data_IF_391848059987
#
_entry.id   IF_391848059987
#
_cell.length_a   1.000
_cell.length_b   1.000
_cell.length_c   1.000
_cell.angle_alpha   90.00
_cell.angle_beta   90.00
_cell.angle_gamma   90.00
#
_symmetry.space_group_name_H-M   'P 1'
#
loop_
_entity.id
_entity.type
_entity.pdbx_description
1 polymer ?
#
# COMPACT_ATOMS: atom_id res chain seq x y z
N UNK A 1 23.90 -0.03 23.60
CA UNK A 1 23.26 1.08 22.56
C UNK A 1 22.51 2.09 22.62
N UNK A 2 23.26 3.50 21.95
CA UNK A 2 22.49 4.78 22.75
C UNK A 2 21.18 4.45 22.39
N UNK A 3 20.33 4.78 22.86
CA UNK A 3 18.66 4.71 22.70
C UNK A 3 18.38 5.81 21.43
N UNK A 4 17.36 5.78 21.02
CA UNK A 4 16.63 6.39 19.77
C UNK A 4 17.15 7.45 20.18
N UNK A 5 16.78 8.78 19.26
CA UNK A 5 16.78 10.40 19.65
C UNK A 5 15.48 10.59 19.54
N UNK A 6 14.96 11.24 20.77
CA UNK A 6 13.54 11.33 20.79
C UNK A 6 13.11 12.47 20.55
N UNK A 7 14.10 13.52 19.98
CA UNK A 7 13.38 14.46 19.07
C UNK A 7 13.19 14.30 17.32
N UNK A 8 13.93 13.32 16.87
CA UNK A 8 13.79 12.92 15.70
C UNK A 8 12.19 11.96 15.37
N UNK A 9 12.05 10.54 16.87
CA UNK A 9 10.83 10.20 16.66
C UNK A 9 9.69 11.29 16.75
N UNK A 10 10.05 12.59 17.93
CA UNK A 10 8.71 13.21 17.68
C UNK A 10 8.60 14.21 16.53
N UNK A 11 9.31 14.27 16.03
CA UNK A 11 9.25 14.81 14.70
C UNK A 11 8.39 14.11 13.22
N UNK A 12 8.98 12.63 13.57
CA UNK A 12 7.97 11.52 12.31
C UNK A 12 6.76 11.55 12.51
N UNK A 13 6.77 11.19 14.34
CA UNK A 13 5.27 11.70 14.57
C UNK A 13 3.87 12.74 13.91
N UNK A 14 5.03 13.81 14.37
CA UNK A 14 3.88 15.01 13.68
C UNK A 14 3.99 14.90 12.11
N UNK A 15 5.13 14.39 11.20
CA UNK A 15 4.53 14.44 10.25
C UNK A 15 3.60 13.24 9.39
N UNK A 16 3.80 12.07 10.19
CA UNK A 16 3.03 10.84 10.56
C UNK A 16 1.57 11.61 10.71
N UNK A 17 1.14 12.57 11.33
CA UNK A 17 0.10 12.81 11.99
C UNK A 17 -0.33 13.85 11.25
N UNK A 18 0.35 14.46 10.11
CA UNK A 18 0.07 15.12 9.39
C UNK A 18 -0.39 14.60 8.08
N UNK A 19 -0.07 13.19 7.81
CA UNK A 19 0.03 12.79 6.81
C UNK A 19 -1.26 11.83 6.73
N UNK A 20 -1.75 11.31 7.87
CA UNK A 20 -3.10 10.81 8.10
C UNK A 20 -4.27 11.29 8.14
N UNK A 21 -4.01 12.75 8.25
CA UNK A 21 -5.50 14.00 8.17
C UNK A 21 -5.95 14.31 6.50
N UNK A 22 -5.57 13.68 5.59
CA UNK A 22 -6.21 13.73 4.15
C UNK A 22 -5.62 15.43 4.33
N UNK A 23 -6.58 16.32 3.18
CA UNK A 23 -6.49 17.55 3.28
C UNK A 23 -6.42 18.18 4.25
N UNK A 24 -6.09 17.77 5.67
CA UNK A 24 -6.57 18.44 6.80
C UNK A 24 -5.26 18.86 7.09
N UNK A 25 -5.25 20.56 7.57
CA UNK A 25 -4.10 21.03 8.24
C UNK A 25 -4.65 21.10 9.31
N UNK A 26 -3.40 21.00 10.56
CA UNK A 26 -3.80 20.92 11.85
C UNK A 26 -3.00 22.38 12.62
N UNK A 27 -3.21 22.83 13.72
CA UNK A 27 -2.88 23.67 14.45
C UNK A 27 -1.74 22.92 15.28
N UNK A 28 -1.08 23.95 16.02
CA UNK A 28 -0.17 23.75 17.37
C UNK A 28 -1.01 22.95 18.23
N UNK A 29 -1.94 23.04 18.88
CA UNK A 29 -2.77 22.94 19.49
C UNK A 29 -3.54 21.79 19.40
N UNK A 30 -3.94 21.43 18.16
CA UNK A 30 -4.32 20.20 17.91
C UNK A 30 -3.39 18.64 18.26
N UNK A 31 -2.21 19.30 17.42
CA UNK A 31 -1.14 18.22 16.90
C UNK A 31 -0.82 18.17 18.51
N UNK A 32 -0.70 19.17 19.50
CA UNK A 32 -0.54 18.84 20.83
C UNK A 32 -0.80 17.94 21.81
N UNK A 33 -2.50 18.05 21.64
CA UNK A 33 -3.11 17.25 21.93
C UNK A 33 -2.59 15.44 21.71
N UNK A 34 -2.94 15.22 19.88
CA UNK A 34 -2.54 13.89 19.33
C UNK A 34 -1.35 13.33 20.05
N UNK A 35 -0.70 14.02 19.94
CA UNK A 35 0.56 13.82 20.40
C UNK A 35 1.10 13.49 21.43
N UNK A 36 0.29 13.97 22.87
CA UNK A 36 0.63 14.37 24.65
C UNK A 36 1.45 14.75 24.33
N UNK A 37 2.14 15.79 23.94
CA UNK A 37 3.11 17.19 23.65
C UNK A 37 3.03 18.75 23.89
N UNK A 38 3.61 19.02 25.05
CA UNK A 38 3.72 20.31 25.62
C UNK A 38 3.40 21.41 23.63
N UNK A 39 2.66 22.26 23.96
CA UNK A 39 2.82 23.08 22.93
C UNK A 39 4.24 23.84 22.56
N UNK A 40 4.94 24.03 23.32
CA UNK A 40 6.40 24.75 23.05
C UNK A 40 7.23 23.83 22.76
N UNK A 41 6.85 22.49 22.73
CA UNK A 41 7.85 21.40 22.02
C UNK A 41 7.36 21.40 20.78
N UNK A 42 6.34 21.29 20.44
CA UNK A 42 5.33 21.45 19.18
C UNK A 42 6.08 22.06 18.28
N UNK A 43 5.79 23.50 18.93
CA UNK A 43 6.05 24.47 17.98
C UNK A 43 7.60 24.98 17.54
N UNK A 44 8.58 24.61 18.81
CA UNK A 44 10.00 23.61 18.40
C UNK A 44 9.94 23.03 17.27
N UNK A 45 9.51 21.75 17.41
CA UNK A 45 9.45 20.68 15.70
C UNK A 45 8.86 21.38 14.34
N UNK A 46 7.58 21.80 14.61
CA UNK A 46 7.35 22.24 13.23
C UNK A 46 8.25 23.51 12.79
N UNK A 47 8.76 24.41 14.05
CA UNK A 47 9.53 25.89 13.21
C UNK A 47 10.92 24.87 12.60
N UNK A 48 11.20 24.02 13.02
CA UNK A 48 12.49 22.84 12.68
C UNK A 48 12.26 22.68 11.14
N UNK A 49 10.82 21.77 11.16
CA UNK A 49 10.42 21.09 9.98
C UNK A 49 10.02 21.82 8.74
N UNK A 50 9.79 23.06 9.03
CA UNK A 50 9.35 24.31 8.22
C UNK A 50 10.55 24.66 7.69
N UNK A 51 11.67 24.91 8.43
CA UNK A 51 13.12 25.52 7.70
C UNK A 51 13.56 24.51 7.13
N UNK A 52 13.62 23.25 7.19
CA UNK A 52 13.86 22.01 6.02
C UNK A 52 12.79 22.15 4.59
N UNK A 53 11.72 22.39 5.05
CA UNK A 53 10.77 22.71 3.88
C UNK A 53 9.92 21.16 3.67
N UNK A 54 9.89 20.20 4.84
CA UNK A 54 9.05 19.22 5.83
C UNK A 54 7.70 19.90 5.89
N UNK A 55 7.35 20.91 6.45
CA UNK A 55 5.97 21.38 6.75
C UNK A 55 6.11 22.23 6.58
N UNK A 56 4.29 23.23 5.86
CA UNK A 56 4.37 24.40 5.56
C UNK A 56 2.85 25.10 6.34
N UNK A 57 2.79 26.11 6.73
CA UNK A 57 2.18 26.80 6.97
C UNK A 57 1.57 28.17 6.51
N UNK A 58 0.24 28.20 6.42
CA UNK A 58 -0.57 28.60 4.85
C UNK A 58 -0.69 30.09 5.67
N UNK A 59 -0.49 30.43 6.33
CA UNK A 59 -0.96 32.15 7.30
C UNK A 59 0.23 31.90 8.40
N UNK A 60 0.68 33.00 9.21
CA UNK A 60 1.20 33.13 10.22
C UNK A 60 0.22 33.06 11.50
N UNK A 61 0.64 31.97 12.25
CA UNK A 61 -0.31 31.61 13.08
C UNK A 61 -1.66 30.70 13.22
N UNK A 62 -0.96 30.45 11.82
CA UNK A 62 -2.31 29.02 11.16
C UNK A 62 -1.76 28.07 11.15
N UNK A 63 -2.50 26.86 10.74
CA UNK A 63 -2.23 25.54 10.58
C UNK A 63 -1.36 24.69 9.32
N UNK A 64 -0.95 23.78 10.25
CA UNK A 64 0.50 23.37 9.52
C UNK A 64 -0.16 22.25 8.30
N UNK A 65 0.47 22.04 7.78
CA UNK A 65 0.39 21.25 6.40
C UNK A 65 1.69 20.10 5.85
N UNK A 66 1.88 18.97 5.72
CA UNK A 66 2.99 18.58 5.06
C UNK A 66 3.55 19.58 3.69
N UNK A 67 4.67 19.61 3.50
CA UNK A 67 5.73 20.60 2.39
C UNK A 67 6.16 19.65 1.46
N UNK A 68 6.22 20.43 0.48
CA UNK A 68 6.75 19.83 -0.88
C UNK A 68 8.21 19.39 -0.72
N UNK A 69 8.75 19.81 -0.21
CA UNK A 69 10.41 18.65 -0.03
C UNK A 69 10.24 17.54 0.36
N UNK A 70 9.05 16.76 1.37
CA UNK A 70 8.60 15.59 1.51
C UNK A 70 8.55 14.60 0.13
N UNK A 71 8.30 15.58 -0.93
CA UNK A 71 7.95 14.87 -1.94
C UNK A 71 8.89 15.03 -2.80
N UNK A 72 9.85 15.71 -2.80
CA UNK A 72 10.95 15.12 -3.35
C UNK A 72 12.09 13.99 -3.14
N UNK A 73 11.56 13.64 -1.84
CA UNK A 73 12.24 12.47 -1.06
C UNK A 73 11.69 11.56 -1.53
N UNK A 74 10.64 11.45 -1.78
CA UNK A 74 9.24 10.52 -1.77
C UNK A 74 9.57 9.74 -3.28
N UNK A 75 9.80 10.63 -4.27
CA UNK A 75 9.75 10.82 -5.54
C UNK A 75 11.47 9.65 -5.66
N UNK A 76 12.14 10.51 -5.14
CA UNK A 76 13.44 9.78 -5.03
C UNK A 76 13.36 8.15 -5.07
N UNK A 77 13.03 7.56 -3.18
CA UNK A 77 12.82 6.64 -3.33
C UNK A 77 11.70 5.65 -4.25
N UNK A 78 11.15 6.34 -5.13
CA UNK A 78 10.20 5.91 -5.97
C UNK A 78 10.94 5.45 -7.40
N UNK A 79 11.48 6.47 -7.65
CA UNK A 79 12.48 6.47 -8.77
C UNK A 79 13.97 5.01 -8.64
N UNK A 80 13.67 5.01 -7.77
CA UNK A 80 14.84 3.99 -7.01
C UNK A 80 14.03 2.68 -6.82
N UNK A 81 13.18 2.41 -7.24
CA UNK A 81 12.66 1.47 -7.10
C UNK A 81 12.25 0.34 -8.71
N UNK A 82 13.33 -0.60 -8.56
CA UNK A 82 13.27 -1.44 -9.97
C UNK A 82 12.14 -1.63 -10.10
N UNK A 83 11.40 -3.05 -9.31
CA UNK A 83 10.14 -3.13 -9.36
C UNK A 83 8.84 -2.88 -10.36
N UNK A 84 9.08 -0.88 -9.71
CA UNK A 84 7.79 -0.11 -10.34
C UNK A 84 7.98 0.28 -11.87
N UNK A 85 9.80 0.66 -11.83
CA UNK A 85 10.02 1.05 -13.01
C UNK A 85 9.59 -0.08 -14.10
N UNK A 86 10.20 -1.28 -13.51
CA UNK A 86 9.71 -2.80 -14.91
C UNK A 86 8.53 -2.52 -14.79
N UNK A 87 7.64 -2.40 -14.06
CA UNK A 87 5.84 -2.85 -14.00
C UNK A 87 5.06 -1.64 -14.75
N UNK A 88 5.78 -0.31 -14.94
CA UNK A 88 4.56 0.73 -15.13
C UNK A 88 3.81 0.23 -16.52
N UNK A 89 4.25 0.17 -17.39
CA UNK A 89 4.22 -0.64 -19.34
C UNK A 89 3.08 -1.86 -18.80
N UNK A 90 3.35 -2.55 -17.81
CA UNK A 90 2.33 -3.51 -17.62
C UNK A 90 1.28 -3.22 -16.63
N UNK A 91 1.49 -2.39 -15.78
CA UNK A 91 0.45 -1.55 -15.33
C UNK A 91 -0.94 -0.94 -15.99
N UNK A 92 -0.30 -0.20 -16.93
CA UNK A 92 -1.25 0.18 -18.42
C UNK A 92 -1.94 -0.69 -18.59
N UNK A 93 -1.24 -1.50 -19.71
CA UNK A 93 -1.47 -2.61 -20.18
C UNK A 93 -3.19 -3.81 -19.52
N UNK A 94 -2.85 -3.98 -18.10
CA UNK A 94 -3.34 -4.62 -17.27
C UNK A 94 -5.14 -4.03 -16.92
N UNK A 95 -4.83 -2.54 -16.45
CA UNK A 95 -5.61 -1.40 -16.29
C UNK A 95 -6.81 -1.70 -17.59
N UNK A 96 -6.13 -1.53 -18.97
CA UNK A 96 -6.95 -1.35 -20.22
C UNK A 96 -7.78 -2.08 -20.31
N UNK A 97 -7.42 -3.51 -20.16
CA UNK A 97 -7.64 -5.41 -20.37
C UNK A 97 -8.51 -5.44 -19.39
N UNK A 98 -8.53 -5.61 -18.06
CA UNK A 98 -9.47 -5.80 -16.76
C UNK A 98 -10.47 -4.61 -16.81
N UNK A 99 -9.89 -3.11 -16.99
CA UNK A 99 -11.09 -2.02 -16.92
C UNK A 99 -11.35 -2.02 -15.15
N UNK A 100 -10.12 -2.05 -14.41
CA UNK A 100 -9.95 -2.13 -13.14
C UNK A 100 -8.67 -0.81 -12.73
N UNK A 101 -9.23 -1.02 -11.55
CA UNK A 101 -7.41 0.49 -10.70
C UNK A 101 -6.52 -1.28 -10.70
N UNK A 102 -5.56 -1.15 -10.93
CA UNK A 102 -4.26 -1.46 -10.87
C UNK A 102 -3.34 -1.12 -9.55
N UNK A 103 -2.97 -2.13 -8.96
CA UNK A 103 -1.98 -1.80 -8.09
C UNK A 103 -0.56 -2.74 -8.01
N UNK A 104 0.41 -1.76 -7.49
CA UNK A 104 1.86 -2.72 -7.11
C UNK A 104 1.89 -2.65 -5.90
N UNK A 105 2.68 -3.29 -4.74
CA UNK A 105 2.85 -3.57 -3.63
C UNK A 105 4.10 -4.23 -3.20
N UNK A 106 4.66 -3.79 -2.48
CA UNK A 106 5.79 -4.41 -1.68
C UNK A 106 5.85 -4.46 -0.41
N UNK A 107 6.32 -5.36 0.34
CA UNK A 107 6.01 -5.48 1.95
C UNK A 107 7.30 -3.83 2.86
N UNK A 108 6.60 -3.67 3.95
CA UNK A 108 7.13 -2.71 4.50
C UNK A 108 6.40 -2.73 6.05
N UNK A 109 7.20 -3.31 6.57
CA UNK A 109 7.16 -3.70 7.63
C UNK A 109 5.93 -4.95 7.91
N UNK A 110 4.68 -4.57 8.47
CA UNK A 110 3.66 -5.37 8.92
C UNK A 110 2.33 -4.77 7.86
N UNK A 111 3.08 -4.32 6.80
CA UNK A 111 1.92 -3.58 6.07
C UNK A 111 2.48 -3.80 4.20
N UNK A 112 1.67 -3.43 3.15
CA UNK A 112 1.99 -3.34 1.74
C UNK A 112 1.56 -1.81 1.67
N UNK A 113 3.45 -1.53 0.75
CA UNK A 113 3.56 0.09 0.64
C UNK A 113 3.13 0.06 -0.68
N UNK A 114 1.90 0.76 -1.13
CA UNK A 114 1.39 0.84 -2.46
C UNK A 114 2.57 1.43 -3.35
N UNK A 115 3.86 1.23 -4.34
CA UNK A 115 4.86 1.56 -5.25
C UNK A 115 3.99 2.51 -6.38
N UNK A 116 3.07 1.76 -6.99
CA UNK A 116 2.51 2.68 -7.94
C UNK A 116 0.75 2.40 -7.66
N UNK A 117 0.33 3.20 -8.50
CA UNK A 117 -1.54 2.84 -8.93
C UNK A 117 -1.72 3.32 -10.30
N UNK A 118 -2.63 3.19 -11.03
CA UNK A 118 -3.21 3.18 -12.26
C UNK A 118 -4.71 3.01 -11.94
N UNK A 119 -5.54 4.21 -12.06
CA UNK A 119 -7.00 4.28 -12.07
C UNK A 119 -7.09 3.51 -13.41
N UNK A 120 -8.81 3.59 -12.49
CA UNK A 120 -9.53 2.36 -13.59
C UNK A 120 -9.62 3.62 -14.63
N UNK A 121 -10.09 3.04 -15.65
CA UNK A 121 -10.43 3.71 -17.14
C UNK A 121 -11.85 3.84 -17.32
N UNK A 122 -12.02 4.57 -16.39
CA UNK A 122 -13.48 5.53 -16.31
C UNK A 122 -13.82 7.23 -15.97
N UNK A 123 -14.78 7.54 -15.72
CA UNK A 123 -14.65 8.66 -15.63
C UNK A 123 -14.89 8.91 -13.75
N UNK A 124 -14.74 7.34 -13.35
CA UNK A 124 -15.18 7.73 -11.87
C UNK A 124 -14.20 8.49 -10.94
N UNK A 125 -15.14 9.03 -9.44
CA UNK A 125 -14.02 10.02 -8.77
C UNK A 125 -12.97 9.05 -8.26
N UNK A 126 -11.69 8.81 -8.27
CA UNK A 126 -10.70 7.77 -7.59
C UNK A 126 -9.80 8.87 -6.70
N UNK A 127 -9.34 7.81 -5.50
CA UNK A 127 -8.08 8.51 -5.34
C UNK A 127 -7.17 7.73 -5.17
N UNK A 128 -5.82 8.30 -5.10
CA UNK A 128 -4.42 7.94 -5.50
C UNK A 128 -4.13 7.39 -4.34
N UNK A 129 -3.40 5.88 -4.38
CA UNK A 129 -3.11 5.05 -3.42
C UNK A 129 -1.67 5.09 -3.42
N UNK A 130 -1.04 5.79 -4.10
CA UNK A 130 0.61 5.69 -4.28
C UNK A 130 1.21 5.86 -2.64
N UNK A 131 2.24 5.43 -1.89
CA UNK A 131 2.15 5.34 -0.63
C UNK A 131 1.27 5.16 0.07
N UNK A 132 0.09 4.58 -0.64
CA UNK A 132 -0.66 3.99 0.81
C UNK A 132 -0.03 2.85 1.66
N UNK A 133 -0.19 2.55 3.06
CA UNK A 133 0.31 1.42 3.35
C UNK A 133 -1.17 0.35 3.85
N UNK A 134 -1.45 -1.07 3.16
CA UNK A 134 -2.65 -1.72 3.30
C UNK A 134 -2.53 -2.95 3.80
N UNK A 135 -3.11 -3.27 4.97
CA UNK A 135 -3.05 -4.19 5.72
C UNK A 135 -2.99 -5.75 4.71
N UNK A 136 -1.92 -6.27 5.02
CA UNK A 136 -1.39 -7.53 4.86
C UNK A 136 -2.35 -9.14 4.64
N UNK A 137 -3.19 -9.11 5.80
CA UNK A 137 -4.01 -10.01 6.14
C UNK A 137 -5.32 -10.16 5.21
N UNK A 138 -5.91 -8.91 4.95
CA UNK A 138 -6.87 -8.56 4.42
C UNK A 138 -6.89 -8.16 3.11
N UNK A 139 -5.43 -8.20 2.51
CA UNK A 139 -5.21 -7.88 0.85
C UNK A 139 -4.84 -8.80 0.29
N UNK A 140 -5.54 -8.99 -1.21
CA UNK A 140 -4.74 -9.48 -2.34
C UNK A 140 -3.32 -9.52 -2.37
N UNK A 141 -2.59 -8.35 -2.56
CA UNK A 141 -1.12 -7.82 -2.76
C UNK A 141 -0.74 -8.58 -1.56
N UNK A 142 -0.70 -7.74 -0.02
CA UNK A 142 -0.44 -8.89 1.33
C UNK A 142 -0.45 -10.18 1.36
N UNK A 143 -1.63 -10.74 0.28
CA UNK A 143 -1.55 -12.51 1.06
C UNK A 143 -0.90 -12.92 -0.41
N UNK A 144 -0.90 -12.49 -1.52
CA UNK A 144 0.72 -12.78 -2.51
C UNK A 144 1.45 -12.59 -2.08
N UNK A 145 2.17 -11.57 -1.69
CA UNK A 145 3.91 -11.18 -0.87
C UNK A 145 3.82 -12.17 0.27
N UNK A 146 3.14 -12.59 1.04
CA UNK A 146 3.46 -13.01 2.51
C UNK A 146 3.42 -14.68 2.33
N UNK A 147 2.69 -15.20 1.17
CA UNK A 147 2.41 -17.05 1.13
C UNK A 147 3.23 -17.27 0.83
N UNK A 148 4.71 -17.19 0.00
CA UNK A 148 5.98 -17.36 -0.12
C UNK A 148 7.26 -17.37 0.34
N UNK A 149 6.91 -16.24 1.81
CA UNK A 149 7.61 -15.85 2.61
C UNK A 149 7.74 -17.07 3.83
N UNK A 150 9.14 -17.02 4.61
CA UNK A 150 9.33 -18.47 5.48
C UNK A 150 8.81 -18.01 6.63
N UNK A 151 8.62 -15.96 6.98
CA UNK A 151 7.85 -15.40 8.11
C UNK A 151 6.84 -14.85 8.26
N UNK A 152 5.19 -15.31 8.46
CA UNK A 152 4.41 -14.22 8.50
C UNK A 152 4.84 -12.81 9.33
N UNK A 153 4.36 -11.51 9.09
CA UNK A 153 4.37 -10.34 10.07
C UNK A 153 3.95 -10.68 11.18
N UNK A 154 4.67 -10.75 12.83
CA UNK A 154 4.10 -10.73 13.98
C UNK A 154 3.45 -10.12 13.83
N UNK A 155 2.49 -10.15 14.92
CA UNK A 155 1.14 -9.47 15.53
C UNK A 155 0.01 -9.93 15.58
N UNK A 156 -1.33 -9.44 16.32
CA UNK A 156 -2.44 -9.94 16.27
C UNK A 156 -2.72 -9.46 14.92
N UNK A 157 -3.40 -10.20 14.07
CA UNK A 157 -4.12 -9.89 12.74
C UNK A 157 -5.72 -9.23 12.92
N UNK A 158 -5.68 -8.22 12.41
CA UNK A 158 -6.98 -7.09 12.54
C UNK A 158 -7.96 -7.56 11.23
N UNK A 159 -8.96 -7.67 12.34
CA UNK A 159 -9.80 -7.47 11.55
C UNK A 159 -10.85 -6.29 11.57
N UNK A 160 -11.07 -6.08 9.53
CA UNK A 160 -11.60 -5.17 9.54
C UNK A 160 -13.38 -5.40 9.23
N UNK A 161 -13.34 -6.24 8.43
CA UNK A 161 -14.76 -6.48 7.76
C UNK A 161 -15.40 -8.06 9.09
N UNK A 162 -16.51 -8.33 8.80
CA UNK A 162 -17.11 -9.84 9.79
C UNK A 162 -16.53 -10.74 8.36
N UNK A 163 -16.10 -10.65 6.95
CA UNK A 163 -15.60 -11.05 5.97
C UNK A 163 -13.55 -11.68 5.82
N UNK A 164 -13.41 -10.68 7.01
CA UNK A 164 -11.48 -10.99 7.10
C UNK A 164 -11.25 -12.22 7.90
N UNK A 165 -10.41 -13.16 7.12
CA UNK A 165 -10.18 -14.32 7.61
C UNK A 165 -9.85 -14.26 8.67
N UNK A 166 -10.47 -15.26 9.76
CA UNK A 166 -9.46 -15.58 10.98
C UNK A 166 -7.58 -16.49 10.60
N UNK A 167 -7.17 -16.22 11.82
CA UNK A 167 -6.15 -16.94 11.59
C UNK A 167 -5.52 -18.41 10.62
N UNK A 168 -7.01 -19.18 11.26
CA UNK A 168 -6.72 -20.43 10.85
C UNK A 168 -7.03 -20.52 9.11
N UNK A 169 -8.30 -19.79 8.58
CA UNK A 169 -8.79 -19.43 7.44
C UNK A 169 -7.76 -19.04 6.94
N UNK A 170 -7.12 -18.17 6.99
CA UNK A 170 -6.02 -17.13 6.47
C UNK A 170 -4.87 -18.11 6.18
N UNK A 171 -4.18 -19.22 7.49
CA UNK A 171 -3.27 -20.12 6.85
C UNK A 171 -3.54 -21.03 5.43
N UNK A 172 -4.88 -21.31 5.81
CA UNK A 172 -5.16 -22.46 4.92
C UNK A 172 -5.51 -21.46 3.53
N UNK A 173 -5.41 -20.43 3.45
CA UNK A 173 -5.68 -19.75 1.90
C UNK A 173 -4.00 -18.82 1.44
N UNK A 174 -3.24 -18.55 1.97
CA UNK A 174 -1.81 -18.94 1.88
C UNK A 174 -1.40 -20.31 1.32
N UNK A 175 -1.79 -20.94 2.01
CA UNK A 175 -1.32 -22.58 1.12
C UNK A 175 -1.97 -22.46 -0.22
N UNK A 176 -3.41 -22.03 -0.37
CA UNK A 176 -3.56 -22.58 -1.59
C UNK A 176 -2.82 -21.10 -2.30
N UNK A 177 -2.78 -20.15 -1.71
CA UNK A 177 -2.02 -18.62 -2.91
C UNK A 177 -0.56 -19.08 -3.29
N UNK A 178 -0.16 -20.65 -2.37
CA UNK A 178 1.12 -21.05 -2.79
C UNK A 178 1.06 -21.90 -4.03
N UNK A 179 -0.02 -22.85 -4.15
CA UNK A 179 -0.24 -23.78 -4.87
C UNK A 179 -0.87 -22.93 -6.32
N UNK A 180 -1.59 -22.25 -6.34
CA UNK A 180 -2.42 -21.43 -7.04
C UNK A 180 -1.64 -20.26 -7.99
N UNK A 181 -0.74 -19.87 -7.21
CA UNK A 181 0.44 -18.62 -7.79
C UNK A 181 -0.38 -17.62 -7.86
N UNK A 182 -1.56 -17.17 -7.20
CA UNK A 182 -1.93 -15.90 -6.93
C UNK A 182 -3.16 -16.23 -6.04
N UNK A 183 -3.41 -14.62 -5.22
CA UNK A 183 -4.28 -14.51 -4.09
C UNK A 183 -5.41 -13.53 -4.71
N UNK A 184 -6.59 -13.50 -4.18
CA UNK A 184 -7.69 -12.74 -3.69
C UNK A 184 -7.72 -12.46 -2.32
N UNK A 185 -8.69 -11.21 -2.64
CA UNK A 185 -9.55 -10.99 -1.21
C UNK A 185 -11.14 -10.84 -1.84
N UNK A 186 -11.96 -10.87 -0.69
CA UNK A 186 -12.75 -10.87 -1.33
C UNK A 186 -13.86 -10.17 0.22
N UNK A 187 -14.53 -8.90 0.21
CA UNK A 187 -14.88 -8.38 1.04
C UNK A 187 -14.37 -8.06 2.42
N UNK A 188 -13.15 -8.44 2.29
CA UNK A 188 -12.13 -8.40 3.29
C UNK A 188 -11.57 -7.35 4.27
N UNK A 189 -11.08 -6.57 3.17
CA UNK A 189 -10.84 -5.41 3.68
C UNK A 189 -12.14 -4.37 3.71
N UNK A 190 -12.31 -4.37 2.95
CA UNK A 190 -13.73 -2.97 2.37
C UNK A 190 -14.97 -4.00 2.05
N UNK A 191 -16.30 -3.90 2.60
CA UNK A 191 -17.59 -4.64 2.03
C UNK A 191 -17.98 -4.01 1.26
N UNK A 192 -18.20 -5.18 0.22
CA UNK A 192 -18.71 -4.67 -1.34
C UNK A 192 -17.50 -4.86 -2.27
N UNK A 193 -15.94 -4.71 -2.26
CA UNK A 193 -15.07 -4.58 -2.47
C UNK A 193 -14.27 -6.12 -2.83
N UNK A 194 -13.40 -6.18 -3.87
CA UNK A 194 -12.67 -7.35 -3.84
C UNK A 194 -11.08 -7.00 -4.56
N UNK A 195 -9.91 -8.21 -4.74
CA UNK A 195 -9.43 -7.52 -5.27
C UNK A 195 -8.80 -9.01 -5.88
N UNK A 196 -7.61 -9.08 -6.72
CA UNK A 196 -6.99 -9.79 -7.34
C UNK A 196 -5.70 -9.49 -7.84
N UNK A 197 -4.11 -10.39 -7.01
CA UNK A 197 -3.19 -10.14 -6.92
C UNK A 197 -2.44 -11.55 -6.77
N UNK A 198 -1.11 -11.43 -8.11
CA UNK A 198 -0.11 -12.38 -7.84
C UNK A 198 1.27 -12.11 -8.02
N UNK A 199 1.96 -12.74 -7.54
CA UNK A 199 3.52 -12.54 -6.81
C UNK A 199 4.65 -11.96 -7.95
N UNK A 200 5.36 -11.00 -7.84
CA UNK A 200 6.15 -10.80 -8.75
C UNK A 200 7.70 -11.34 -8.06
N UNK A 201 8.26 -11.94 -8.94
CA UNK A 201 9.57 -12.51 -8.76
C UNK A 201 10.97 -11.90 -9.11
N UNK A 202 12.38 -12.07 -8.73
CA UNK A 202 13.59 -11.45 -9.46
C UNK A 202 14.17 -12.25 -10.04
N UNK A 203 15.16 -12.02 -10.44
CA UNK A 203 16.01 -14.00 -11.26
C UNK A 203 16.62 -14.69 -10.41
N UNK A 204 16.10 -14.41 -8.97
CA UNK A 204 16.80 -15.95 -7.76
C UNK A 204 15.28 -16.65 -8.01
N UNK A 205 13.90 -16.27 -8.07
CA UNK A 205 12.39 -16.48 -7.93
C UNK A 205 12.30 -15.98 -6.35
N UNK A 206 12.61 -15.31 -6.08
CA UNK A 206 12.56 -14.37 -4.37
C UNK A 206 11.06 -13.88 -4.83
N UNK A 207 10.26 -13.66 -4.27
CA UNK A 207 9.14 -12.71 -4.12
C UNK A 207 9.26 -11.09 -3.71
N UNK A 208 9.62 -10.11 -4.50
CA UNK A 208 9.99 -9.02 -4.45
C UNK A 208 8.65 -8.27 -4.71
N UNK A 209 7.41 -8.12 -4.99
CA UNK A 209 6.22 -7.58 -5.23
C UNK A 209 5.10 -8.03 -5.36
N UNK A 210 4.25 -7.80 -5.38
CA UNK A 210 2.86 -8.08 -6.26
C UNK A 210 2.31 -7.25 -6.69
N UNK A 211 1.68 -7.27 -8.03
CA UNK A 211 0.81 -6.48 -8.80
C UNK A 211 -0.55 -7.10 -8.85
N UNK A 212 -1.76 -6.29 -8.70
CA UNK A 212 -2.90 -6.60 -8.77
C UNK A 212 -3.98 -5.53 -9.31
N UNK A 213 -5.72 -6.49 -9.35
CA UNK A 213 -6.42 -5.13 -9.82
C UNK A 213 -7.54 -5.36 -8.05
N UNK A 214 -8.40 -4.14 -7.83
CA UNK A 214 -9.18 -3.90 -7.27
C UNK A 214 -10.18 -3.31 -7.48
N UNK A 215 -11.43 -3.52 -7.36
CA UNK A 215 -12.52 -2.47 -7.42
C UNK A 215 -13.75 -3.58 -6.96
N UNK A 216 -15.35 -2.97 -7.50
CA UNK A 216 -16.66 -3.62 -6.36
C UNK A 216 -16.82 -4.93 -6.78
N UNK A 217 -17.36 -5.73 -6.12
CA UNK A 217 -17.34 -7.34 -6.30
C UNK A 217 -18.06 -7.18 -7.70
N UNK A 218 -19.43 -6.55 -7.77
CA UNK A 218 -20.27 -6.69 -9.17
C UNK A 218 -19.22 -6.61 -10.54
N UNK A 219 -18.12 -6.10 -10.28
CA UNK A 219 -17.20 -5.83 -11.65
C UNK A 219 -16.47 -7.17 -11.93
N UNK A 220 -15.73 -8.04 -10.22
CA UNK A 220 -14.79 -8.53 -10.47
C UNK A 220 -15.58 -10.12 -10.15
N UNK A 221 -16.58 -10.20 -10.22
CA UNK A 221 -17.14 -11.64 -9.38
C UNK A 221 -18.59 -11.99 -10.51
N UNK A 222 -18.49 -13.24 -10.80
CA UNK A 222 -19.81 -12.93 -11.02
C UNK A 222 -21.09 -13.41 -10.28
N UNK A 223 -21.06 -13.27 -8.74
CA UNK A 223 -21.77 -13.38 -7.99
C UNK A 223 -21.19 -12.85 -6.73
N UNK A 224 -21.55 -12.11 -5.73
CA UNK A 224 -20.60 -11.63 -4.52
C UNK A 224 -20.30 -12.51 -3.34
N UNK A 225 -20.40 -13.45 -3.55
CA UNK A 225 -20.13 -14.66 -3.28
C UNK A 225 -18.77 -15.32 -3.74
N UNK A 226 -18.81 -15.39 -4.73
CA UNK A 226 -17.92 -16.17 -5.67
C UNK A 226 -16.68 -15.80 -5.86
N UNK A 227 -15.59 -16.39 -5.80
CA UNK A 227 -13.92 -15.67 -5.95
C UNK A 227 -14.41 -14.70 -7.25
N UNK A 228 -13.09 -14.23 -7.68
CA UNK A 228 -13.27 -13.11 -9.14
C UNK A 228 -13.08 -13.77 -10.08
N UNK A 229 -13.81 -13.74 -11.32
CA UNK A 229 -13.54 -14.24 -12.82
C UNK A 229 -12.32 -14.95 -13.23
N UNK A 230 -12.18 -15.82 -13.69
CA UNK A 230 -10.85 -16.56 -13.83
C UNK A 230 -9.98 -15.44 -15.24
N UNK A 231 -10.45 -14.83 -15.67
CA UNK A 231 -10.72 -14.34 -16.96
C UNK A 231 -9.79 -13.09 -16.50
N UNK A 232 -10.42 -12.89 -15.09
CA UNK A 232 -9.37 -11.43 -14.63
C UNK A 232 -8.03 -12.19 -13.87
N UNK A 233 -8.16 -13.28 -12.99
CA UNK A 233 -6.85 -13.83 -12.66
C UNK A 233 -6.04 -13.97 -13.75
N UNK A 234 -6.34 -14.93 -15.11
CA UNK A 234 -4.87 -14.74 -16.10
C UNK A 234 -4.79 -13.17 -16.35
N UNK A 235 -5.34 -12.22 -16.43
CA UNK A 235 -4.66 -11.09 -17.05
C UNK A 235 -3.56 -10.31 -16.34
N UNK A 236 -3.85 -10.82 -14.27
CA UNK A 236 -2.98 -9.92 -13.60
C UNK A 236 -1.98 -11.52 -13.22
N UNK A 237 -2.21 -12.84 -13.27
CA UNK A 237 -0.90 -13.45 -13.69
C UNK A 237 0.27 -13.55 -14.91
N UNK A 238 -0.63 -12.87 -16.22
CA UNK A 238 0.16 -12.38 -17.00
C UNK A 238 1.05 -11.05 -16.86
N UNK A 239 0.68 -10.29 -16.38
CA UNK A 239 1.14 -9.29 -15.80
C UNK A 239 2.01 -9.35 -15.04
N UNK A 240 2.37 -10.43 -13.99
CA UNK A 240 3.03 -10.56 -12.73
C UNK A 240 4.16 -11.37 -13.30
N UNK A 241 3.84 -12.18 -14.47
CA UNK A 241 4.64 -12.91 -14.70
C UNK A 241 5.58 -12.01 -16.01
N UNK A 242 4.99 -10.75 -16.69
CA UNK A 242 5.77 -10.14 -17.46
C UNK A 242 6.49 -9.65 -16.97
N UNK A 243 6.50 -8.52 -15.95
CA UNK A 243 7.02 -8.32 -14.59
C UNK A 243 8.33 -8.89 -14.29
N UNK A 244 8.21 -10.21 -14.11
CA UNK A 244 8.73 -11.28 -13.10
C UNK A 244 10.00 -11.37 -14.43
N UNK A 245 9.17 -11.22 -15.70
CA UNK A 245 10.68 -11.74 -17.08
C UNK A 245 11.60 -9.95 -16.93
N UNK A 246 11.49 -9.34 -17.22
CA UNK A 246 11.59 -7.93 -17.03
C UNK A 246 12.40 -7.45 -15.80
N UNK A 247 12.58 -7.80 -14.72
CA UNK A 247 13.47 -8.32 -13.32
C UNK A 247 14.67 -9.26 -13.34
N UNK A 248 14.22 -10.51 -14.76
CA UNK A 248 15.37 -11.39 -14.71
C UNK A 248 14.73 -12.31 -14.66
N UNK A 249 13.64 -12.54 -13.85
CA UNK A 249 12.71 -13.81 -13.37
C UNK A 249 12.64 -14.86 -14.41
N UNK A 250 12.99 -16.23 -13.93
CA UNK A 250 12.76 -17.39 -15.10
C UNK A 250 11.15 -17.50 -14.94
N UNK A 251 10.60 -18.19 -16.37
CA UNK A 251 9.49 -17.79 -16.78
C UNK A 251 8.86 -19.32 -16.17
N UNK A 252 8.19 -19.59 -15.37
CA UNK A 252 7.16 -20.63 -14.23
C UNK A 252 6.08 -20.71 -15.00
#
# INVERSE_FOLDING_TARGET
MPGPIQSIQRAAEVLKLLAHGGAHQLSVGEIARALDLAKPTVHGILRTLQEVGFVEQEVEGGKYRLGAALFQIGTSYLDGNELRAKALNWSDTLAMRAREAVRIGVMHGKHVLVVHHVFRPDNSRQTLDTGALLPWNATALGKALVAFGDNWPDGDLQAFTRHTLDPEQLHADLNLVRDRDWAYDLHELVEGEASVAAPVRDRRGVVVGAIGISGPVERLCDSPDQPPRLELVSYVREAARSVSRELGGLSW
#
